data_IF_627765860593
#
_entry.id   IF_627765860593
#
_cell.length_a   1.000
_cell.length_b   1.000
_cell.length_c   1.000
_cell.angle_alpha   90.00
_cell.angle_beta   90.00
_cell.angle_gamma   90.00
#
_symmetry.space_group_name_H-M   'P 1'
#
loop_
_entity.id
_entity.type
_entity.pdbx_description
1 polymer ?
#
# COMPACT_ATOMS: atom_id res chain seq x y z
N UNK A 1 -12.40 -1.44 0.40
CA UNK A 1 -10.68 -1.49 -0.18
C UNK A 1 -10.54 -0.25 -1.17
N UNK A 2 -9.58 1.06 -0.33
CA UNK A 2 -8.85 2.09 -1.15
C UNK A 2 -7.70 1.91 -1.38
N UNK A 3 -7.27 2.75 -2.94
CA UNK A 3 -5.97 2.55 -3.70
C UNK A 3 -5.47 3.98 -2.94
N UNK A 4 -4.61 4.41 -2.98
CA UNK A 4 -3.79 5.89 -2.71
C UNK A 4 -2.51 5.59 -3.17
N UNK A 5 -2.30 6.37 -4.30
CA UNK A 5 -0.85 6.92 -4.24
C UNK A 5 -0.02 8.13 -4.24
N UNK A 6 0.69 8.51 -3.05
CA UNK A 6 1.30 9.69 -2.78
C UNK A 6 2.78 9.61 -4.02
N UNK A 7 2.18 10.74 -4.71
CA UNK A 7 3.43 10.74 -5.49
C UNK A 7 5.05 11.72 -5.24
N UNK A 8 4.42 12.30 -4.33
CA UNK A 8 5.74 13.16 -3.53
C UNK A 8 6.74 12.12 -2.53
N UNK A 9 5.99 10.96 -2.04
CA UNK A 9 6.90 10.32 -1.31
C UNK A 9 6.89 8.57 -2.04
N UNK A 10 6.26 9.09 -3.14
CA UNK A 10 6.57 7.22 -3.73
C UNK A 10 5.89 6.43 -3.34
N UNK A 11 4.96 6.52 -2.34
CA UNK A 11 4.07 5.52 -2.34
C UNK A 11 2.71 4.99 -2.13
N UNK A 12 3.08 3.52 -2.74
CA UNK A 12 1.50 3.34 -3.07
C UNK A 12 0.94 2.15 -1.68
N UNK A 13 -0.35 2.67 -1.45
CA UNK A 13 -0.89 1.94 -0.31
C UNK A 13 -2.50 1.33 -0.89
N UNK A 14 -1.99 0.31 -0.43
CA UNK A 14 -3.55 -0.25 -0.37
C UNK A 14 -4.34 -0.75 0.76
N UNK A 15 -5.44 -0.35 1.36
CA UNK A 15 -6.15 -0.10 2.35
C UNK A 15 -7.42 -1.65 2.20
N UNK A 16 -7.40 -2.17 2.88
CA UNK A 16 -7.82 -3.63 2.28
C UNK A 16 -9.25 -3.49 3.85
N UNK A 17 -9.19 -2.78 4.60
CA UNK A 17 -10.05 -2.86 5.82
C UNK A 17 -9.80 -1.30 6.25
N UNK A 18 -10.60 -0.33 6.95
CA UNK A 18 -10.11 0.95 7.95
C UNK A 18 -10.53 0.25 9.25
N UNK A 19 -9.11 -0.08 9.93
CA UNK A 19 -9.36 -0.76 11.16
C UNK A 19 -7.82 -0.44 11.49
N UNK A 20 -8.52 -0.69 12.92
CA UNK A 20 -6.56 -0.13 13.61
C UNK A 20 -5.56 -1.02 13.74
N UNK A 21 -4.57 -0.77 13.16
CA UNK A 21 -3.47 -2.03 13.45
C UNK A 21 -2.96 -1.95 14.58
N UNK A 22 -2.62 -3.16 15.05
CA UNK A 22 -2.02 -3.94 16.15
C UNK A 22 -0.37 -3.84 15.77
N UNK A 23 0.07 -4.53 14.56
CA UNK A 23 1.14 -4.32 14.28
C UNK A 23 1.42 -4.67 12.95
N UNK A 24 2.75 -4.33 12.28
CA UNK A 24 3.45 -4.14 10.73
C UNK A 24 4.18 -4.87 10.87
N UNK A 25 4.88 -5.59 9.57
CA UNK A 25 5.86 -6.26 9.64
C UNK A 25 6.43 -5.91 8.01
N UNK A 26 7.70 -5.23 8.06
CA UNK A 26 8.31 -4.77 7.08
C UNK A 26 8.95 -5.96 6.25
N UNK A 27 8.84 -6.48 4.95
CA UNK A 27 9.02 -7.25 4.82
C UNK A 27 9.85 -6.95 3.12
N UNK A 28 11.34 -8.17 2.67
CA UNK A 28 12.19 -7.24 2.01
C UNK A 28 11.02 -7.09 0.64
N UNK A 29 11.84 -5.92 -0.32
CA UNK A 29 11.54 -5.33 -1.49
C UNK A 29 10.60 -4.26 -0.98
N UNK A 30 10.28 -4.01 0.18
CA UNK A 30 10.04 -2.74 0.44
C UNK A 30 8.37 -2.57 0.53
N UNK A 31 7.74 -3.98 1.27
CA UNK A 31 6.63 -3.76 1.46
C UNK A 31 6.46 -3.68 2.82
N UNK A 32 5.30 -2.83 2.99
CA UNK A 32 4.88 -2.94 5.07
C UNK A 32 3.32 -3.53 4.73
N UNK A 33 3.27 -4.41 5.58
CA UNK A 33 1.84 -4.83 5.66
C UNK A 33 1.33 -4.69 7.30
N UNK A 34 0.39 -4.27 7.04
CA UNK A 34 -0.27 -4.16 8.74
C UNK A 34 -1.13 -4.88 8.97
N UNK A 35 -1.32 -5.23 10.63
CA UNK A 35 -2.50 -6.55 10.65
C UNK A 35 -3.17 -5.99 11.76
N UNK A 36 -4.17 -6.31 11.85
CA UNK A 36 -5.23 -6.02 13.08
C UNK A 36 -4.72 -7.43 14.66
N UNK A 37 -5.83 -6.82 15.48
CA UNK A 37 -5.29 -7.76 16.43
C UNK A 37 -5.97 -9.08 16.29
N UNK A 38 -6.44 -9.85 15.12
CA UNK A 38 -6.49 -11.00 14.67
C UNK A 38 -5.79 -11.52 13.79
N UNK A 39 -4.68 -10.75 13.33
CA UNK A 39 -4.06 -11.05 12.39
C UNK A 39 -4.06 -11.40 10.95
N UNK A 40 -5.12 -10.29 10.66
CA UNK A 40 -5.59 -10.26 9.44
C UNK A 40 -4.96 -8.93 8.72
N UNK A 41 -4.89 -9.34 7.70
CA UNK A 41 -4.01 -8.23 6.69
C UNK A 41 -4.97 -6.96 6.94
N UNK A 42 -4.94 -5.75 6.70
CA UNK A 42 -5.14 -4.66 6.80
C UNK A 42 -5.17 -3.91 5.75
N UNK A 43 -3.38 -3.21 5.36
CA UNK A 43 -3.08 -2.62 4.21
C UNK A 43 -1.66 -3.11 4.15
N UNK A 44 -1.55 -2.76 3.00
CA UNK A 44 -0.01 -2.56 2.20
C UNK A 44 0.48 -1.54 2.09
N UNK A 45 1.52 -1.13 1.92
CA UNK A 45 2.73 0.31 1.56
C UNK A 45 3.27 -0.47 0.68
N UNK A 46 3.74 0.29 -0.52
CA UNK A 46 5.08 -0.14 -1.13
C UNK A 46 5.85 0.73 -1.37
N UNK A 47 6.85 0.74 -0.83
CA UNK A 47 7.98 2.20 -0.70
C UNK A 47 8.87 2.00 -1.94
N UNK A 48 9.42 3.55 -2.44
CA UNK A 48 9.56 3.78 -3.95
C UNK A 48 8.63 2.83 -4.96
N UNK A 49 7.47 3.17 -5.20
CA UNK A 49 6.78 2.49 -6.01
C UNK A 49 6.97 2.37 -7.33
N UNK A 50 7.21 3.36 -7.81
CA UNK A 50 7.52 3.80 -8.85
C UNK A 50 9.05 3.17 -9.36
N UNK A 51 10.26 3.27 -8.62
CA UNK A 51 11.43 3.24 -8.85
C UNK A 51 11.49 1.75 -8.78
N UNK A 52 10.36 1.13 -8.37
CA UNK A 52 10.38 -0.46 -8.06
C UNK A 52 9.89 -1.03 -9.50
N UNK A 53 9.07 -0.34 -10.03
CA UNK A 53 8.17 -0.61 -11.66
C UNK A 53 7.06 -1.40 -10.55
N UNK A 54 6.09 -1.30 -9.84
CA UNK A 54 5.43 -1.59 -9.17
C UNK A 54 3.86 -0.74 -9.55
N UNK A 55 4.18 0.44 -10.08
CA UNK A 55 2.98 1.33 -10.51
C UNK A 55 4.31 2.20 -11.44
N UNK A 56 2.86 2.91 -12.78
CA UNK A 56 3.62 3.88 -13.57
C UNK A 56 3.04 4.89 -13.18
N UNK A 57 3.70 6.20 -12.96
CA UNK A 57 2.32 7.02 -12.41
C UNK A 57 1.59 7.86 -13.50
N UNK A 58 1.95 7.57 -14.53
CA UNK A 58 1.10 8.13 -15.76
C UNK A 58 0.11 7.25 -15.87
N UNK A 59 0.14 6.21 -15.68
CA UNK A 59 -1.20 5.51 -15.59
C UNK A 59 -2.21 5.25 -14.67
N UNK A 60 -1.57 5.16 -13.29
CA UNK A 60 -2.21 5.25 -12.15
C UNK A 60 -4.11 5.65 -12.07
N UNK A 61 -3.69 6.69 -12.24
CA UNK A 61 -5.50 7.23 -13.11
C UNK A 61 -6.61 6.50 -13.34
N UNK A 62 -6.08 5.79 -14.25
CA UNK A 62 -6.82 4.78 -15.57
C UNK A 62 -6.61 3.57 -14.87
N UNK A 63 -6.03 3.08 -14.14
CA UNK A 63 -6.50 1.71 -13.38
C UNK A 63 -7.66 1.38 -11.91
N UNK A 64 -7.25 2.72 -11.30
CA UNK A 64 -7.81 2.51 -9.70
C UNK A 64 -8.81 3.04 -9.76
N UNK A 65 -9.75 2.33 -9.07
CA UNK A 65 -11.23 2.39 -9.20
C UNK A 65 -11.82 1.74 -8.36
N UNK A 66 -12.96 1.63 -7.61
CA UNK A 66 -13.83 0.73 -6.86
C UNK A 66 -15.00 0.49 -7.35
#
# INVERSE_FOLDING_TARGET
MKIKYDQETDILMIILRETFPANAISEPGGVIISYDETDEPISLEFLNASQRKIIDPNEIALTIYQ
#
